data_IF_982596689997
#
_entry.id   IF_982596689997
#
_cell.length_a   1.000
_cell.length_b   1.000
_cell.length_c   1.000
_cell.angle_alpha   90.00
_cell.angle_beta   90.00
_cell.angle_gamma   90.00
#
_symmetry.space_group_name_H-M   'P 1'
#
loop_
_entity.id
_entity.type
_entity.pdbx_description
1 polymer ?
#
# COMPACT_ATOMS: atom_id res chain seq x y z
N UNK A 1 -17.60 1.73 -2.08
CA UNK A 1 -16.44 1.08 -2.40
C UNK A 1 -16.19 0.10 -3.26
N UNK A 2 -15.03 0.17 -4.04
CA UNK A 2 -15.25 -1.21 -5.56
C UNK A 2 -14.83 -2.26 -4.95
N UNK A 3 -15.93 -2.82 -5.38
CA UNK A 3 -15.91 -4.81 -5.16
C UNK A 3 -14.21 -5.06 -5.33
N UNK A 4 -13.60 -5.40 -5.10
CA UNK A 4 -12.15 -5.79 -5.59
C UNK A 4 -12.76 -6.99 -5.70
N UNK A 5 -12.31 -7.88 -6.70
CA UNK A 5 -12.29 -9.42 -6.96
C UNK A 5 -11.40 -9.46 -5.44
N UNK A 6 -12.22 -10.90 -5.22
CA UNK A 6 -11.83 -11.00 -3.82
C UNK A 6 -10.26 -11.24 -3.50
N UNK A 7 -9.87 -10.37 -2.35
CA UNK A 7 -8.18 -10.46 -2.10
C UNK A 7 -8.56 -11.86 -1.00
N UNK A 8 -8.06 -12.57 -1.48
CA UNK A 8 -7.49 -14.26 -1.02
C UNK A 8 -6.16 -13.72 -0.37
N UNK A 9 -6.39 -13.48 1.23
CA UNK A 9 -5.79 -13.55 2.14
C UNK A 9 -4.08 -14.82 1.85
N UNK A 10 -5.00 -15.65 2.07
CA UNK A 10 -4.02 -16.99 1.79
C UNK A 10 -3.41 -17.11 0.91
N UNK A 11 -3.88 -16.99 -0.45
CA UNK A 11 -3.25 -16.84 -1.61
C UNK A 11 -1.42 -15.94 -1.85
N UNK A 12 -2.25 -14.81 -1.20
CA UNK A 12 -1.17 -13.91 -1.10
C UNK A 12 -0.13 -13.99 -0.26
N UNK A 13 -0.55 -14.46 0.89
CA UNK A 13 0.42 -15.29 2.25
C UNK A 13 1.59 -16.04 1.69
N UNK A 14 1.11 -17.39 0.62
CA UNK A 14 1.56 -18.66 -0.05
C UNK A 14 2.71 -17.68 -1.13
N UNK A 15 2.18 -16.83 -1.44
CA UNK A 15 3.58 -16.22 -2.33
C UNK A 15 4.19 -15.49 -1.93
N UNK A 16 4.30 -15.05 0.06
CA UNK A 16 5.53 -14.01 0.13
C UNK A 16 6.52 -14.68 1.12
N UNK A 17 7.83 -14.58 0.99
CA UNK A 17 8.78 -15.50 1.50
C UNK A 17 8.36 -15.70 2.93
N UNK A 18 8.49 -16.17 3.89
CA UNK A 18 7.82 -16.14 5.24
C UNK A 18 8.98 -15.36 5.82
N UNK A 19 9.94 -15.16 5.69
CA UNK A 19 10.68 -14.29 6.42
C UNK A 19 10.52 -12.74 6.29
N UNK A 20 10.30 -12.47 5.22
CA UNK A 20 9.85 -11.29 5.05
C UNK A 20 8.56 -11.18 5.26
N UNK A 21 7.52 -11.63 5.53
CA UNK A 21 5.99 -11.87 6.37
C UNK A 21 6.50 -11.81 8.07
N UNK A 22 7.33 -12.46 8.84
CA UNK A 22 8.03 -12.32 9.92
C UNK A 22 8.72 -11.03 10.17
N UNK A 23 9.68 -10.65 9.44
CA UNK A 23 9.67 -9.24 9.62
C UNK A 23 8.89 -8.32 9.38
N UNK A 24 7.69 -8.14 8.60
CA UNK A 24 6.18 -7.50 8.31
C UNK A 24 5.72 -7.17 9.28
N UNK A 25 5.11 -8.42 10.43
CA UNK A 25 4.77 -8.57 11.54
C UNK A 25 5.20 -7.87 13.04
N UNK A 26 7.02 -7.94 12.65
CA UNK A 26 8.17 -7.43 13.71
C UNK A 26 7.62 -6.56 13.73
N UNK A 27 7.65 -5.97 12.84
CA UNK A 27 7.67 -4.03 12.68
C UNK A 27 6.76 -3.61 12.68
N UNK A 28 5.15 -4.55 13.01
CA UNK A 28 4.36 -3.92 13.44
C UNK A 28 3.81 -4.37 14.99
N UNK A 29 4.99 -5.02 15.73
CA UNK A 29 5.04 -5.41 16.77
C UNK A 29 3.94 -6.04 17.03
N UNK A 30 3.71 -7.19 16.41
CA UNK A 30 3.02 -9.01 16.73
C UNK A 30 4.10 -9.46 16.55
N UNK A 31 4.32 -10.69 17.96
CA UNK A 31 4.60 -11.57 18.33
C UNK A 31 4.31 -12.89 17.06
N UNK A 32 5.50 -13.48 16.26
CA UNK A 32 5.37 -14.77 16.02
C UNK A 32 6.11 -15.71 16.32
N UNK A 33 5.27 -16.72 17.04
CA UNK A 33 6.31 -17.99 17.34
C UNK A 33 7.51 -18.19 16.58
N UNK A 34 8.61 -18.91 17.14
CA UNK A 34 9.75 -19.51 16.47
C UNK A 34 9.15 -20.52 15.64
N UNK A 35 9.78 -20.81 14.55
CA UNK A 35 9.42 -21.55 13.27
C UNK A 35 7.68 -21.62 12.95
N UNK A 36 6.97 -20.52 13.39
CA UNK A 36 5.54 -20.71 12.56
C UNK A 36 5.85 -20.38 10.95
N UNK A 37 4.97 -20.75 10.11
CA UNK A 37 4.85 -21.04 9.06
C UNK A 37 3.78 -20.46 8.16
N UNK A 38 3.34 -19.18 7.71
CA UNK A 38 2.62 -18.77 6.94
C UNK A 38 2.13 -19.09 5.98
N UNK A 39 0.76 -19.93 6.10
CA UNK A 39 0.10 -20.43 5.31
C UNK A 39 -1.23 -20.13 4.59
N UNK A 40 -1.53 -21.16 3.93
CA UNK A 40 -3.50 -20.24 3.74
C UNK A 40 -4.26 -21.18 4.93
N UNK A 41 -3.78 -21.90 5.74
CA UNK A 41 -4.60 -22.83 6.71
C UNK A 41 -4.57 -21.91 7.76
N UNK A 42 -3.06 -21.59 8.51
CA UNK A 42 -2.83 -20.77 9.69
C UNK A 42 -2.96 -19.31 9.88
N UNK A 43 -3.06 -18.86 8.29
CA UNK A 43 -2.88 -17.01 8.31
C UNK A 43 -4.48 -16.23 9.34
N UNK A 44 -5.59 -16.97 9.34
CA UNK A 44 -6.76 -16.37 9.59
C UNK A 44 -6.64 -16.41 11.14
N UNK A 45 -6.27 -17.50 11.79
CA UNK A 45 -5.66 -18.01 12.90
C UNK A 45 -5.08 -17.19 13.74
N UNK A 46 -4.05 -16.76 13.24
CA UNK A 46 -2.73 -16.24 13.69
C UNK A 46 -3.27 -14.79 13.82
N UNK A 47 -4.35 -14.35 12.48
CA UNK A 47 -4.37 -12.64 12.55
C UNK A 47 -5.73 -12.30 13.79
N UNK A 48 -6.60 -13.64 13.96
CA UNK A 48 -7.42 -13.98 14.99
C UNK A 48 -7.02 -14.06 16.90
N UNK A 49 -5.76 -13.87 16.36
CA UNK A 49 -4.24 -14.02 18.00
C UNK A 49 -4.22 -12.46 18.41
N UNK A 50 -4.90 -11.48 17.20
CA UNK A 50 -4.81 -10.20 17.39
C UNK A 50 -5.41 -9.60 18.51
N UNK A 51 -5.34 -9.03 19.38
CA UNK A 51 -6.37 -8.95 20.50
C UNK A 51 -6.92 -7.46 19.86
N UNK A 52 -6.08 -6.70 19.83
CA UNK A 52 -6.65 -5.19 18.89
C UNK A 52 -7.38 -5.19 18.20
N UNK A 53 -8.61 -5.25 17.46
CA UNK A 53 -8.92 -4.85 16.37
C UNK A 53 -8.77 -3.87 15.79
N UNK A 54 -8.43 -3.04 15.84
CA UNK A 54 -8.00 -1.69 15.15
C UNK A 54 -6.72 -2.08 14.45
N UNK A 55 -5.86 -2.49 15.32
CA UNK A 55 -4.99 -3.34 14.65
C UNK A 55 -5.12 -4.52 13.76
N UNK A 56 -5.88 -5.37 14.12
CA UNK A 56 -6.01 -6.02 13.12
C UNK A 56 -6.72 -5.85 11.74
N UNK A 57 -7.09 -4.75 12.19
CA UNK A 57 -7.95 -4.43 10.72
C UNK A 57 -6.88 -3.44 9.78
N UNK A 58 -6.26 -2.96 10.52
CA UNK A 58 -5.11 -1.92 9.54
C UNK A 58 -4.23 -2.66 8.92
N UNK A 59 -3.74 -4.15 9.72
CA UNK A 59 -2.98 -4.54 9.27
C UNK A 59 -3.85 -5.56 7.86
N UNK A 60 -4.85 -6.00 7.44
CA UNK A 60 -5.47 -6.30 6.65
C UNK A 60 -5.46 -6.11 5.90
N UNK A 61 -6.03 -4.20 5.89
CA UNK A 61 -5.69 -3.30 4.64
C UNK A 61 -4.50 -3.33 4.38
N UNK A 62 -3.61 -2.87 4.73
CA UNK A 62 -1.96 -2.63 4.47
C UNK A 62 -1.85 -4.08 3.53
N UNK A 63 -1.83 -5.59 4.58
CA UNK A 63 -1.73 -6.23 3.01
C UNK A 63 -2.49 -6.66 1.78
N UNK A 64 -3.79 -6.31 1.78
CA UNK A 64 -4.67 -5.98 1.11
C UNK A 64 -3.72 -4.49 -0.05
N UNK A 65 -3.63 -4.09 0.14
CA UNK A 65 -2.89 -2.84 -0.58
C UNK A 65 -1.60 -3.37 -1.03
N UNK A 66 -1.09 -4.15 -0.28
CA UNK A 66 0.51 -4.52 -0.82
C UNK A 66 0.51 -5.55 -1.93
N UNK A 67 -0.60 -6.54 -1.54
CA UNK A 67 -1.70 -7.38 -2.80
C UNK A 67 -1.93 -7.16 -3.96
N UNK A 68 -2.26 -5.45 -3.96
CA UNK A 68 -3.14 -5.02 -5.09
C UNK A 68 -1.70 -4.51 -5.86
N UNK A 69 -0.80 -3.81 -5.57
CA UNK A 69 0.50 -3.88 -6.15
C UNK A 69 0.91 -5.06 -6.87
N UNK A 70 1.01 -6.11 -6.08
CA UNK A 70 1.59 -7.49 -6.29
C UNK A 70 0.79 -8.13 -7.80
N UNK A 71 -0.52 -7.90 -7.42
CA UNK A 71 -1.44 -8.31 -8.78
C UNK A 71 -1.04 -6.87 -10.30
N UNK A 72 -1.71 -5.94 -9.64
CA UNK A 72 -1.73 -5.04 -11.30
C UNK A 72 -1.00 -4.42 -11.64
N UNK A 73 0.35 -4.32 -10.57
CA UNK A 73 1.35 -3.07 -10.89
C UNK A 73 2.59 -3.46 -10.78
N UNK A 74 3.09 -4.58 -11.37
CA UNK A 74 4.36 -5.35 -11.32
C UNK A 74 5.61 -4.68 -12.02
N UNK A 75 5.08 -3.92 -13.61
CA UNK A 75 5.48 -2.89 -13.98
C UNK A 75 6.35 -1.44 -13.08
N UNK A 76 5.51 -1.21 -12.09
CA UNK A 76 6.05 -0.23 -10.87
C UNK A 76 6.47 -0.91 -10.17
N UNK A 77 6.63 -1.69 -9.35
CA UNK A 77 7.48 -2.50 -8.63
C UNK A 77 8.92 -2.78 -9.06
N UNK A 78 8.76 -3.12 -10.80
CA UNK A 78 10.08 -2.96 -11.47
C UNK A 78 11.17 -1.74 -11.60
N UNK A 79 10.06 -0.53 -11.30
CA UNK A 79 10.47 0.65 -11.31
C UNK A 79 11.41 1.17 -10.27
N UNK A 80 10.51 0.78 -8.89
CA UNK A 80 10.53 0.99 -7.75
C UNK A 80 12.13 0.35 -7.38
N UNK A 81 11.89 -1.12 -7.53
CA UNK A 81 13.15 -1.56 -7.27
C UNK A 81 14.78 -1.27 -7.89
N UNK A 82 14.52 -0.70 -9.38
CA UNK A 82 15.52 0.11 -10.21
C UNK A 82 15.51 1.43 -9.06
N UNK A 83 15.17 1.77 -9.16
CA UNK A 83 14.95 3.41 -8.58
C UNK A 83 15.86 3.28 -7.24
N UNK A 84 15.67 2.60 -6.25
CA UNK A 84 15.70 2.08 -4.52
C UNK A 84 16.65 1.25 -4.65
N UNK A 85 17.50 0.68 -5.59
CA UNK A 85 18.17 -0.81 -5.77
C UNK A 85 18.15 -1.76 -5.04
N UNK A 86 16.95 -1.92 -4.79
CA UNK A 86 16.15 -3.41 -3.95
C UNK A 86 16.99 -4.13 -4.88
N UNK A 87 17.83 -5.56 -3.94
CA UNK A 87 18.25 -6.59 -4.29
C UNK A 87 16.54 -7.48 -4.59
N UNK A 88 16.78 -7.99 -5.42
CA UNK A 88 15.35 -9.23 -5.48
C UNK A 88 16.36 -10.69 -6.16
N UNK A 89 15.63 -11.66 -5.89
CA UNK A 89 16.14 -12.82 -6.78
C UNK A 89 15.50 -13.40 -7.86
N UNK A 90 16.44 -13.35 -8.78
CA UNK A 90 15.51 -14.29 -9.96
C UNK A 90 14.95 -15.33 -10.09
N UNK A 91 13.15 -14.81 -10.49
CA UNK A 91 12.44 -15.67 -10.59
C UNK A 91 10.88 -15.68 -9.07
N UNK A 92 11.66 -14.62 -7.57
CA UNK A 92 10.87 -13.75 -6.55
C UNK A 92 9.40 -13.96 -7.56
N UNK A 93 8.22 -14.22 -6.90
CA UNK A 93 6.86 -14.19 -7.20
C UNK A 93 6.64 -12.80 -6.81
N UNK A 94 5.81 -12.01 -7.23
CA UNK A 94 5.12 -10.74 -7.34
C UNK A 94 4.82 -10.20 -6.32
N UNK A 95 3.88 -11.05 -5.11
CA UNK A 95 3.64 -11.11 -3.79
C UNK A 95 5.16 -10.96 -2.45
N UNK A 96 6.00 -11.82 -3.36
CA UNK A 96 7.46 -11.64 -2.29
C UNK A 96 7.89 -10.01 -2.63
N UNK A 97 8.25 -10.06 -4.17
CA UNK A 97 8.46 -8.86 -4.61
C UNK A 97 7.95 -7.80 -3.92
N UNK A 98 6.60 -7.27 -4.05
CA UNK A 98 5.68 -6.32 -3.18
C UNK A 98 6.07 -6.25 -2.14
N UNK A 99 6.29 -7.29 -1.16
CA UNK A 99 6.42 -7.38 0.16
C UNK A 99 7.74 -6.64 0.65
N UNK A 100 8.75 -6.84 -0.18
CA UNK A 100 10.40 -6.22 -0.24
C UNK A 100 10.38 -5.27 -0.73
N UNK A 101 9.74 -4.84 -1.60
CA UNK A 101 9.23 -3.01 -1.67
C UNK A 101 8.54 -2.30 -0.57
N UNK A 102 7.46 -2.95 -0.04
CA UNK A 102 7.14 -2.18 1.11
C UNK A 102 7.95 -2.23 2.47
N UNK A 103 8.75 -3.18 2.60
CA UNK A 103 9.45 -3.31 3.98
C UNK A 103 10.85 -2.42 3.44
N UNK A 104 11.04 -2.68 2.29
CA UNK A 104 12.70 -1.42 1.89
C UNK A 104 12.51 0.07 2.64
N UNK A 105 11.50 0.74 1.68
CA UNK A 105 11.31 2.39 2.50
C UNK A 105 10.00 2.83 2.45
N UNK A 106 9.26 3.59 2.60
CA UNK A 106 8.12 4.35 2.68
C UNK A 106 7.66 4.74 1.76
N UNK A 107 8.88 5.76 0.92
CA UNK A 107 9.21 5.96 -0.49
C UNK A 107 9.14 5.00 -1.54
N UNK A 108 9.42 3.91 -1.59
CA UNK A 108 9.93 2.88 -2.45
C UNK A 108 8.24 2.38 -2.74
N UNK A 109 7.82 2.25 -1.34
CA UNK A 109 6.20 1.43 -1.97
C UNK A 109 5.78 2.48 -2.26
N UNK A 110 5.89 3.60 -1.84
CA UNK A 110 4.73 5.05 -1.98
C UNK A 110 4.91 5.18 -3.96
N UNK A 111 6.08 5.25 -4.27
CA UNK A 111 5.91 5.40 -5.66
C UNK A 111 5.60 4.34 -6.39
N UNK A 112 5.27 2.87 -5.85
CA UNK A 112 4.66 1.85 -6.96
C UNK A 112 3.50 2.05 -6.35
N UNK A 113 2.93 2.18 -5.63
CA UNK A 113 1.63 2.50 -4.86
C UNK A 113 0.82 3.49 -6.01
N UNK A 114 2.03 5.07 -5.99
CA UNK A 114 0.60 6.20 -6.83
C UNK A 114 0.81 5.85 -8.65
N UNK A 115 1.77 5.21 -8.93
CA UNK A 115 1.66 5.00 -10.45
C UNK A 115 0.57 3.99 -10.56
N UNK A 116 -0.08 2.87 -9.14
CA UNK A 116 -0.77 2.16 -9.59
C UNK A 116 -2.38 2.40 -9.47
N UNK A 117 -2.20 3.86 -8.49
CA UNK A 117 -3.59 4.46 -7.94
C UNK A 117 -4.14 5.51 -8.86
N UNK A 118 -2.79 5.60 -10.25
CA UNK A 118 -3.03 6.70 -11.32
C UNK A 118 -3.57 5.82 -12.51
N UNK A 119 -3.02 4.64 -12.47
CA UNK A 119 -3.57 4.01 -13.74
C UNK A 119 -4.81 3.49 -13.39
N UNK A 120 -4.56 2.81 -12.10
CA UNK A 120 -6.67 2.08 -12.03
C UNK A 120 -7.45 3.54 -11.72
N UNK A 121 -6.93 4.59 -11.42
CA UNK A 121 -8.34 5.32 -10.87
C UNK A 121 -8.07 7.22 -12.40
N UNK A 122 -7.09 6.51 -13.11
CA UNK A 122 -7.05 7.82 -14.23
C UNK A 122 -8.28 8.26 -15.08
N UNK A 123 -8.70 7.31 -15.14
CA UNK A 123 -10.00 7.37 -15.99
C UNK A 123 -11.21 8.12 -15.06
N UNK A 124 -11.13 8.19 -13.75
CA UNK A 124 -11.62 9.08 -12.86
C UNK A 124 -11.23 10.49 -12.20
N UNK A 125 -10.41 10.79 -13.02
CA UNK A 125 -9.43 11.94 -12.64
C UNK A 125 -10.02 13.00 -13.29
N UNK A 126 -10.71 13.72 -12.46
CA UNK A 126 -11.41 15.26 -12.87
C UNK A 126 -10.32 16.13 -13.39
N UNK A 127 -10.14 16.45 -14.94
CA UNK A 127 -9.38 17.67 -15.83
C UNK A 127 -10.31 18.70 -15.22
N UNK A 128 -9.76 19.51 -14.26
CA UNK A 128 -10.37 21.23 -14.18
C UNK A 128 -10.01 21.84 -14.98
N UNK A 129 -10.14 22.15 -15.84
CA UNK A 129 -8.73 23.44 -16.70
C UNK A 129 -9.44 24.63 -16.07
N UNK A 130 -8.00 24.93 -15.25
CA UNK A 130 -8.44 26.36 -14.59
C UNK A 130 -7.89 27.28 -16.17
N UNK A 131 -9.17 28.48 -15.83
CA UNK A 131 -9.32 29.66 -17.08
C UNK A 131 -8.08 30.38 -16.46
N UNK A 132 -7.23 30.75 -17.84
CA UNK A 132 -6.06 31.55 -17.80
C UNK A 132 -5.86 32.68 -16.40
N UNK A 133 -5.35 32.09 -15.18
CA UNK A 133 -4.83 33.51 -14.36
C UNK A 133 -3.53 32.64 -13.58
N UNK A 134 -1.89 32.93 -13.55
CA UNK A 134 -1.33 32.51 -13.19
C UNK A 134 -1.36 32.04 -11.88
N UNK A 135 -1.28 30.54 -12.06
CA UNK A 135 -1.13 29.88 -10.93
C UNK A 135 0.07 29.38 -10.82
N UNK A 136 0.29 30.55 -9.59
CA UNK A 136 2.06 30.44 -9.05
C UNK A 136 1.60 29.34 -8.01
N UNK A 137 2.61 28.13 -8.37
CA UNK A 137 2.78 27.02 -7.76
C UNK A 137 3.62 27.30 -6.15
N UNK A 138 3.50 27.67 -5.42
CA UNK A 138 4.79 28.45 -4.69
C UNK A 138 4.04 27.51 -3.24
N UNK A 139 5.14 26.96 -2.54
CA UNK A 139 5.62 25.90 -1.14
C UNK A 139 4.18 26.21 -0.52
N UNK A 140 3.79 27.86 -0.21
CA UNK A 140 2.59 28.72 0.42
C UNK A 140 1.35 28.24 -0.49
N UNK A 141 0.94 28.19 -1.95
CA UNK A 141 -0.34 27.78 -2.06
C UNK A 141 -0.50 26.24 -2.43
N UNK A 142 0.37 25.34 -2.43
CA UNK A 142 0.35 24.35 -2.72
C UNK A 142 0.14 23.89 -1.10
N UNK A 143 0.59 23.90 0.28
CA UNK A 143 -0.06 23.96 1.12
C UNK A 143 -1.45 24.03 1.26
N UNK A 144 -1.62 25.37 1.20
CA UNK A 144 -2.98 26.11 1.42
C UNK A 144 -3.94 25.32 0.32
N UNK A 145 -3.98 24.35 -0.61
CA UNK A 145 -4.23 23.44 -1.39
C UNK A 145 -4.81 22.06 -0.75
N UNK A 146 -3.82 21.61 -0.17
CA UNK A 146 -3.38 20.42 0.64
C UNK A 146 -4.25 20.47 1.28
N UNK A 147 -4.14 21.57 2.64
CA UNK A 147 -5.42 21.66 3.77
C UNK A 147 -6.98 22.01 3.39
N UNK A 148 -6.92 22.45 2.43
CA UNK A 148 -8.06 22.72 2.08
C UNK A 148 -8.69 21.04 1.30
N UNK A 149 -7.86 20.28 0.50
CA UNK A 149 -8.09 18.90 -0.10
C UNK A 149 -8.39 18.32 1.17
N UNK A 150 -7.83 18.08 2.48
CA UNK A 150 -7.68 16.95 3.42
C UNK A 150 -8.83 17.61 4.46
N UNK A 151 -9.37 18.72 4.72
CA UNK A 151 -10.57 19.30 5.33
C UNK A 151 -11.49 18.83 4.21
N UNK A 152 -11.80 18.74 3.42
CA UNK A 152 -13.17 18.31 2.66
C UNK A 152 -13.29 17.28 2.53
N UNK A 153 -12.42 16.43 2.79
CA UNK A 153 -12.38 14.76 2.39
C UNK A 153 -12.73 14.81 3.77
N UNK A 154 -12.25 15.21 5.03
CA UNK A 154 -12.42 14.87 6.50
C UNK A 154 -14.20 15.44 6.63
N UNK A 155 -14.33 16.33 6.12
CA UNK A 155 -15.91 16.87 6.62
C UNK A 155 -16.72 16.08 5.43
N UNK A 156 -16.65 15.23 4.30
CA UNK A 156 -17.33 14.59 3.55
C UNK A 156 -17.58 13.43 4.22
N UNK A 157 -16.98 12.98 5.10
CA UNK A 157 -17.22 11.37 5.83
C UNK A 157 -16.59 10.21 4.79
N UNK A 158 -15.55 11.25 3.47
CA UNK A 158 -15.22 10.42 3.36
C UNK A 158 -14.05 9.45 2.95
N UNK A 159 -13.02 10.18 4.32
CA UNK A 159 -11.59 9.66 5.08
C UNK A 159 -11.14 10.78 6.26
N UNK A 160 -10.88 10.18 7.33
CA UNK A 160 -10.34 10.90 8.36
C UNK A 160 -8.66 10.56 8.27
N UNK A 161 -8.25 9.79 7.29
CA UNK A 161 -6.84 9.56 7.02
C UNK A 161 -6.47 10.08 5.62
N UNK A 162 -7.31 11.57 5.10
CA UNK A 162 -6.47 11.73 3.60
C UNK A 162 -5.37 12.26 4.08
N UNK A 163 -4.48 11.43 3.42
CA UNK A 163 -2.96 11.86 3.17
C UNK A 163 -2.58 12.32 1.07
N UNK A 164 -2.08 13.58 1.16
CA UNK A 164 -1.86 14.35 -0.10
C UNK A 164 -0.45 14.73 -0.11
N UNK A 165 -0.36 13.62 -1.27
CA UNK A 165 1.50 12.84 -1.54
C UNK A 165 1.94 13.91 -3.01
N UNK A 166 2.89 14.66 -3.08
CA UNK A 166 3.38 15.22 -4.00
C UNK A 166 5.02 14.58 -4.14
#
# INVERSE_FOLDING_TARGET
>A
MAKHRSFKLGKFITGVNNDLLKTYFTRHNVSVTDGFVFDRDNIHDFLDSISDEGKRSYIEEELQCINGIADRARGYLERAKREYNIAVQDDEPSETTAMRVFLHSEEAFSLAFDFYLFVVYSEKLSHHKFEHNNCEFTDEKISKLKSAIETHFKESGKSENCDVRW
#
